data_IF_433764376599
#
_entry.id   IF_433764376599
#
_cell.length_a   1.000
_cell.length_b   1.000
_cell.length_c   1.000
_cell.angle_alpha   90.00
_cell.angle_beta   90.00
_cell.angle_gamma   90.00
#
_symmetry.space_group_name_H-M   'P 1'
#
loop_
_entity.id
_entity.type
_entity.pdbx_description
1 polymer ?
#
# COMPACT_ATOMS: atom_id res chain seq x y z
N UNK A 1 21.96 -1.83 5.25
CA UNK A 1 20.63 -1.38 6.31
C UNK A 1 20.16 -3.75 5.82
N UNK A 2 19.45 -4.37 7.03
CA UNK A 2 19.14 -5.66 6.48
C UNK A 2 17.71 -5.78 7.42
N UNK A 3 16.93 -7.01 6.83
CA UNK A 3 16.16 -7.50 7.92
C UNK A 3 16.17 -7.88 9.02
N UNK A 4 15.65 -7.80 10.26
CA UNK A 4 16.35 -8.61 11.33
C UNK A 4 15.05 -9.86 11.93
N UNK A 5 13.90 -9.10 11.41
CA UNK A 5 12.73 -10.12 11.71
C UNK A 5 11.76 -9.42 10.81
N UNK A 6 10.95 -10.57 10.08
CA UNK A 6 9.67 -10.26 10.19
C UNK A 6 8.22 -11.13 10.43
N UNK A 7 7.17 -10.93 10.43
CA UNK A 7 6.05 -11.23 11.37
C UNK A 7 4.74 -10.56 10.89
N UNK A 8 3.96 -11.08 10.69
CA UNK A 8 2.43 -10.91 10.70
C UNK A 8 1.11 -11.88 11.78
N UNK A 9 0.58 -10.71 12.44
CA UNK A 9 -0.51 -10.88 13.48
C UNK A 9 -1.52 -11.29 12.66
N UNK A 10 -1.83 -12.62 12.41
CA UNK A 10 -3.51 -12.91 11.81
C UNK A 10 -4.52 -11.84 12.55
N UNK A 11 -4.24 -12.06 13.97
CA UNK A 11 -5.55 -11.53 14.92
C UNK A 11 -5.73 -10.43 14.87
N UNK A 12 -4.59 -9.40 14.33
CA UNK A 12 -4.73 -8.00 14.57
C UNK A 12 -4.65 -7.01 12.97
N UNK A 13 -4.42 -8.35 12.11
CA UNK A 13 -4.13 -8.15 10.86
C UNK A 13 -2.83 -6.98 10.29
N UNK A 14 -1.88 -6.94 11.16
CA UNK A 14 -0.56 -6.14 11.30
C UNK A 14 0.92 -7.08 10.98
N UNK A 15 1.33 -6.68 10.00
CA UNK A 15 2.65 -6.99 9.24
C UNK A 15 3.19 -6.10 10.35
N UNK A 16 4.49 -6.58 10.67
CA UNK A 16 5.68 -5.92 11.57
C UNK A 16 6.91 -6.58 10.61
N UNK A 17 8.18 -5.44 10.85
CA UNK A 17 9.00 -5.65 10.31
C UNK A 17 10.25 -5.12 11.09
N UNK A 18 11.63 -5.49 11.56
CA UNK A 18 12.44 -4.93 12.46
C UNK A 18 13.92 -5.27 11.70
N UNK A 19 14.56 -3.95 11.26
CA UNK A 19 15.78 -3.85 10.49
C UNK A 19 17.00 -3.95 11.71
N UNK A 20 17.91 -4.38 11.25
CA UNK A 20 19.04 -4.08 12.34
C UNK A 20 20.18 -3.29 12.88
N UNK A 21 19.25 -1.76 12.66
CA UNK A 21 19.51 -0.77 13.24
C UNK A 21 18.48 -0.15 14.36
N UNK A 22 17.38 -1.29 14.31
CA UNK A 22 16.71 -1.11 15.58
C UNK A 22 14.78 -0.23 15.26
N UNK A 23 15.48 0.11 13.84
CA UNK A 23 14.24 0.27 12.92
C UNK A 23 12.98 -0.76 12.80
N UNK A 24 11.88 -0.09 13.17
CA UNK A 24 10.25 -1.03 13.37
C UNK A 24 9.85 -0.39 12.64
N UNK A 25 9.54 -1.19 11.26
CA UNK A 25 8.33 -0.87 10.25
C UNK A 25 7.05 -1.68 10.58
N UNK A 26 5.52 -1.16 10.09
CA UNK A 26 4.33 -1.95 10.90
C UNK A 26 3.66 -1.45 10.07
N UNK A 27 2.48 -2.30 9.31
CA UNK A 27 1.83 -2.26 8.07
C UNK A 27 0.72 -2.71 8.59
N UNK A 28 -0.15 -1.65 8.13
CA UNK A 28 -2.12 -1.97 8.11
C UNK A 28 -2.63 -2.01 6.90
N UNK A 29 -3.30 -2.76 6.23
CA UNK A 29 -3.97 -2.60 5.48
C UNK A 29 -5.90 -2.53 6.25
N UNK A 30 -6.35 -1.11 5.45
CA UNK A 30 -7.29 -0.57 6.37
C UNK A 30 -8.70 -1.41 5.20
N UNK A 31 -9.59 -2.63 6.33
CA UNK A 31 -10.46 -3.28 5.67
C UNK A 31 -11.97 -2.37 5.28
N UNK A 32 -12.54 -1.19 6.14
CA UNK A 32 -13.33 -0.54 5.56
C UNK A 32 -13.22 0.50 4.78
N UNK A 33 -12.17 1.60 4.65
CA UNK A 33 -11.47 2.76 4.44
C UNK A 33 -10.46 1.99 2.92
N UNK A 34 -10.30 2.34 1.76
CA UNK A 34 -9.92 2.16 0.95
C UNK A 34 -8.52 2.92 0.91
N UNK A 35 -7.37 2.80 1.97
CA UNK A 35 -6.65 3.11 2.25
C UNK A 35 -5.36 2.02 3.00
N UNK A 36 -4.22 1.95 2.57
CA UNK A 36 -3.23 1.46 3.96
C UNK A 36 -2.16 2.09 4.16
N UNK A 37 -1.76 1.93 5.59
CA UNK A 37 -0.72 3.07 6.29
C UNK A 37 0.48 1.86 6.55
N UNK A 38 1.50 2.95 6.64
CA UNK A 38 2.73 1.93 7.21
C UNK A 38 3.25 3.33 8.30
N UNK A 39 3.54 2.78 9.18
CA UNK A 39 4.66 3.31 10.22
C UNK A 39 5.77 2.99 10.62
N UNK A 40 6.97 3.84 10.22
CA UNK A 40 8.39 3.63 10.55
C UNK A 40 8.85 4.20 11.93
N UNK A 41 9.39 3.50 12.57
CA UNK A 41 9.84 4.01 14.09
C UNK A 41 11.60 3.41 14.54
N UNK A 42 12.39 5.13 14.01
CA UNK A 42 13.73 4.36 14.55
C UNK A 42 15.01 5.20 13.75
N UNK A 43 16.07 4.90 13.97
CA UNK A 43 16.99 5.89 13.41
C UNK A 43 17.19 5.86 11.84
N UNK A 44 16.23 5.42 11.06
CA UNK A 44 16.04 5.18 9.62
C UNK A 44 15.12 6.35 9.12
N UNK A 45 15.65 7.16 8.36
CA UNK A 45 14.91 7.81 7.94
C UNK A 45 14.60 7.91 6.17
N UNK A 46 14.11 6.73 5.11
CA UNK A 46 13.93 6.39 4.30
C UNK A 46 13.58 7.30 3.19
N UNK A 47 14.11 7.56 1.88
CA UNK A 47 13.51 8.14 0.58
C UNK A 47 12.30 7.66 0.60
N UNK A 48 11.20 8.03 -0.05
CA UNK A 48 9.60 7.50 0.05
C UNK A 48 9.37 7.43 -1.65
N UNK A 49 9.81 6.58 -2.51
CA UNK A 49 9.41 6.79 -3.85
C UNK A 49 8.14 5.49 -3.94
N UNK A 50 7.19 6.03 -4.55
CA UNK A 50 5.98 5.61 -5.72
C UNK A 50 6.52 5.26 -6.81
N UNK A 51 6.56 3.74 -7.04
CA UNK A 51 6.96 3.67 -8.64
C UNK A 51 6.02 2.98 -9.10
N UNK A 52 5.64 4.02 -10.25
CA UNK A 52 4.63 3.36 -11.54
C UNK A 52 5.37 2.20 -11.94
N UNK A 53 4.38 0.66 -12.34
CA UNK A 53 5.01 0.00 -13.38
C UNK A 53 5.14 0.07 -15.22
N UNK A 54 6.31 -0.41 -15.48
CA UNK A 54 6.38 0.50 -16.79
C UNK A 54 5.05 -0.19 -17.99
N UNK A 55 4.11 0.16 -18.01
CA UNK A 55 2.93 0.31 -18.66
C UNK A 55 3.25 1.11 -19.82
N UNK A 56 4.08 0.37 -21.06
CA UNK A 56 4.50 1.02 -22.27
C UNK A 56 5.98 1.71 -22.39
N UNK A 57 6.34 2.00 -23.78
CA UNK A 57 7.42 2.55 -23.53
C UNK A 57 8.68 2.16 -24.50
N UNK A 58 9.54 2.35 -25.29
CA UNK A 58 10.12 1.64 -25.77
C UNK A 58 10.59 0.49 -25.68
N UNK A 59 10.36 -0.58 -26.55
CA UNK A 59 10.96 -1.82 -26.15
C UNK A 59 12.46 -1.69 -26.19
N UNK A 60 13.14 -2.60 -25.39
CA UNK A 60 14.50 -2.40 -25.60
C UNK A 60 14.90 -3.73 -25.89
N UNK A 61 15.05 -3.79 -27.52
CA UNK A 61 15.17 -5.09 -28.31
C UNK A 61 16.44 -5.61 -28.22
N UNK A 62 17.22 -5.10 -27.17
CA UNK A 62 18.70 -6.11 -27.02
C UNK A 62 18.99 -6.48 -26.04
N UNK A 63 17.75 -6.50 -24.98
CA UNK A 63 17.88 -6.83 -23.63
C UNK A 63 17.14 -8.76 -23.77
N UNK A 64 18.15 -9.39 -24.89
CA UNK A 64 18.49 -11.01 -24.56
C UNK A 64 18.97 -11.45 -23.73
N UNK A 65 17.98 -12.66 -23.03
CA UNK A 65 19.10 -13.24 -22.16
C UNK A 65 19.36 -13.28 -20.83
N UNK A 66 18.32 -13.28 -20.01
CA UNK A 66 18.47 -14.36 -18.69
C UNK A 66 17.41 -14.10 -17.69
N UNK A 67 16.88 -14.99 -17.17
CA UNK A 67 15.57 -15.22 -16.11
C UNK A 67 14.37 -14.63 -17.12
N UNK A 68 13.13 -15.72 -16.71
CA UNK A 68 12.01 -15.50 -17.13
C UNK A 68 11.53 -14.66 -16.34
N UNK A 69 11.46 -13.33 -17.28
CA UNK A 69 11.23 -12.57 -16.64
C UNK A 69 10.16 -11.90 -17.23
N UNK A 70 8.73 -12.69 -16.70
CA UNK A 70 7.28 -12.85 -16.87
C UNK A 70 6.75 -11.30 -17.85
N UNK A 71 6.07 -11.73 -18.86
CA UNK A 71 5.30 -11.03 -20.04
C UNK A 71 5.35 -9.59 -19.41
N UNK A 72 6.20 -8.95 -19.80
CA UNK A 72 6.36 -6.93 -19.78
C UNK A 72 4.91 -6.39 -20.07
N UNK A 73 4.51 -6.03 -19.27
CA UNK A 73 3.23 -5.10 -19.41
C UNK A 73 3.90 -3.88 -20.42
N UNK A 74 5.19 -3.29 -20.49
CA UNK A 74 5.21 -2.64 -21.58
C UNK A 74 4.74 -3.06 -23.24
N UNK A 75 4.44 -4.26 -23.18
CA UNK A 75 4.08 -4.71 -24.58
C UNK A 75 2.69 -4.44 -24.75
N UNK A 76 1.74 -4.48 -23.77
CA UNK A 76 0.45 -3.63 -23.97
C UNK A 76 0.05 -3.21 -24.64
N UNK A 77 1.39 -1.58 -25.15
CA UNK A 77 1.14 -1.04 -25.43
C UNK A 77 0.37 0.01 -24.99
N UNK A 78 0.04 -0.01 -23.68
CA UNK A 78 -0.70 1.31 -22.95
C UNK A 78 0.29 2.38 -22.91
N UNK A 79 -0.46 3.68 -22.89
CA UNK A 79 0.11 4.90 -22.85
C UNK A 79 0.66 5.06 -21.10
N UNK A 80 1.90 5.80 -21.07
CA UNK A 80 3.00 5.53 -19.79
C UNK A 80 1.78 6.30 -19.00
N UNK A 81 2.24 5.97 -17.70
CA UNK A 81 1.39 6.76 -16.41
C UNK A 81 1.86 8.33 -16.05
N UNK A 82 1.06 8.64 -16.34
CA UNK A 82 0.81 10.09 -15.87
C UNK A 82 1.45 10.38 -14.28
N UNK A 83 2.60 11.00 -13.28
CA UNK A 83 3.18 10.84 -12.51
C UNK A 83 2.59 12.17 -11.85
N UNK A 84 2.78 12.54 -11.11
CA UNK A 84 2.58 13.68 -9.74
C UNK A 84 3.16 13.87 -8.46
N UNK A 85 4.07 14.65 -8.04
CA UNK A 85 4.76 14.85 -7.18
C UNK A 85 4.73 15.69 -6.18
N UNK A 86 4.76 16.10 -5.12
CA UNK A 86 5.08 17.05 -4.03
C UNK A 86 6.22 16.83 -3.19
N UNK A 87 6.57 17.47 -2.09
CA UNK A 87 7.32 17.05 -1.38
C UNK A 87 7.38 15.99 -0.62
N UNK A 88 5.97 16.18 0.00
CA UNK A 88 5.02 14.66 0.97
C UNK A 88 4.58 13.98 0.00
N UNK A 89 4.18 13.81 -1.33
CA UNK A 89 3.35 12.95 -1.91
C UNK A 89 3.91 12.97 -3.17
N UNK A 90 3.64 11.65 -4.13
CA UNK A 90 3.51 11.01 -5.24
C UNK A 90 2.37 10.31 -5.56
N UNK A 91 1.69 10.41 -6.85
CA UNK A 91 0.62 9.69 -7.41
C UNK A 91 0.85 9.44 -8.87
N UNK A 92 0.13 9.09 -9.42
CA UNK A 92 0.04 8.53 -10.96
C UNK A 92 -1.15 8.13 -11.29
N UNK A 93 -1.54 8.20 -12.39
CA UNK A 93 -2.69 7.79 -13.51
C UNK A 93 -2.28 7.18 -14.23
N UNK A 94 -2.81 5.78 -14.43
CA UNK A 94 -2.82 5.16 -15.60
C UNK A 94 -4.39 4.72 -16.84
N UNK A 95 -3.89 4.88 -17.56
CA UNK A 95 -4.98 4.51 -18.65
C UNK A 95 -4.77 2.97 -19.33
N UNK A 96 -5.67 2.31 -18.86
CA UNK A 96 -5.79 0.69 -19.76
C UNK A 96 -6.97 0.35 -20.34
N UNK A 97 -7.27 -0.86 -20.49
CA UNK A 97 -8.15 -1.14 -21.61
C UNK A 97 -9.69 -1.11 -21.35
N UNK A 98 -10.25 -0.48 -22.52
CA UNK A 98 -11.55 -0.01 -22.13
C UNK A 98 -11.94 1.07 -22.07
N UNK A 99 -11.38 2.20 -21.93
CA UNK A 99 -11.32 3.25 -21.05
C UNK A 99 -11.05 3.13 -19.81
N UNK A 100 -11.14 2.26 -19.05
CA UNK A 100 -10.69 1.58 -17.45
C UNK A 100 -9.72 2.93 -17.60
N UNK A 101 -9.44 3.06 -16.06
CA UNK A 101 -8.42 4.22 -15.56
C UNK A 101 -8.13 3.79 -13.54
N UNK A 102 -7.11 4.59 -13.33
CA UNK A 102 -6.94 4.50 -11.93
C UNK A 102 -5.49 5.21 -11.55
N UNK A 103 -5.53 5.59 -10.31
CA UNK A 103 -4.63 6.21 -9.82
C UNK A 103 -4.07 5.47 -8.63
N UNK A 104 -2.61 5.52 -8.07
CA UNK A 104 -2.46 5.05 -6.91
C UNK A 104 -1.34 6.36 -6.40
N UNK A 105 -1.90 6.99 -5.42
CA UNK A 105 -0.89 7.68 -4.07
C UNK A 105 -0.66 7.44 -2.86
N UNK A 106 0.33 8.15 -2.76
CA UNK A 106 0.90 7.88 -1.64
C UNK A 106 1.29 9.24 -0.89
N UNK A 107 1.20 9.47 0.62
CA UNK A 107 1.81 10.46 1.26
C UNK A 107 1.89 10.13 2.60
N UNK A 108 3.31 10.70 2.94
CA UNK A 108 3.88 10.54 3.81
C UNK A 108 3.99 12.30 4.55
N UNK A 109 4.14 11.81 5.73
CA UNK A 109 4.83 12.76 7.04
C UNK A 109 5.68 12.22 8.23
N UNK A 110 6.95 13.20 8.59
CA UNK A 110 8.21 13.02 9.06
C UNK A 110 7.58 13.88 10.75
N UNK A 111 8.15 13.22 11.58
CA UNK A 111 8.15 13.74 13.22
C UNK A 111 8.97 12.98 13.90
N UNK A 112 10.62 13.63 14.03
CA UNK A 112 11.81 13.20 14.39
C UNK A 112 11.69 11.77 14.37
N UNK A 113 11.38 10.96 15.13
CA UNK A 113 12.29 9.60 14.79
C UNK A 113 11.23 8.77 14.33
N UNK A 114 9.86 9.27 13.57
CA UNK A 114 8.43 8.79 13.38
C UNK A 114 8.39 9.36 11.47
N UNK A 115 8.10 7.97 11.11
CA UNK A 115 7.18 8.52 9.84
C UNK A 115 6.64 7.48 9.54
N UNK A 116 5.16 8.25 8.83
CA UNK A 116 3.79 7.76 8.86
C UNK A 116 3.77 7.86 6.88
N UNK A 117 3.16 6.99 6.33
CA UNK A 117 2.65 6.58 5.35
C UNK A 117 1.41 6.10 4.69
N UNK A 118 0.59 6.73 4.25
CA UNK A 118 -0.53 6.38 3.74
C UNK A 118 -0.45 5.95 1.90
N UNK A 119 -0.98 5.04 2.02
CA UNK A 119 -1.34 4.77 0.10
C UNK A 119 -2.59 4.05 0.08
N UNK A 120 -3.16 4.75 -1.20
CA UNK A 120 -4.55 4.40 -1.78
C UNK A 120 -4.87 4.54 -3.34
N UNK A 121 -5.85 3.10 -4.25
CA UNK A 121 -5.87 3.29 -4.97
C UNK A 121 -7.51 3.35 -5.07
N UNK A 122 -7.32 4.42 -6.70
CA UNK A 122 -8.97 4.83 -6.53
C UNK A 122 -9.35 4.46 -8.14
N UNK A 123 -10.35 4.46 -9.00
CA UNK A 123 -10.62 4.25 -10.17
C UNK A 123 -11.87 4.57 -11.41
N UNK A 124 -11.70 4.75 -12.29
CA UNK A 124 -12.98 5.56 -12.72
C UNK A 124 -14.04 4.93 -12.58
N UNK A 125 -14.00 3.87 -12.66
CA UNK A 125 -15.45 3.21 -12.14
C UNK A 125 -16.14 3.64 -11.20
N UNK A 126 -15.62 4.36 -9.93
CA UNK A 126 -16.11 4.92 -8.33
C UNK A 126 -15.99 6.33 -8.08
N UNK A 127 -14.97 6.89 -8.78
CA UNK A 127 -14.79 8.15 -9.36
C UNK A 127 -15.10 8.56 -10.40
N UNK A 128 -15.38 10.49 -11.01
CA UNK A 128 -15.16 10.61 -11.97
C UNK A 128 -13.81 10.95 -11.93
N UNK A 129 -12.77 11.49 -10.81
CA UNK A 129 -11.87 11.99 -10.70
C UNK A 129 -10.56 11.03 -9.92
N UNK A 130 -10.06 9.94 -10.09
CA UNK A 130 -9.50 8.61 -9.70
C UNK A 130 -8.15 9.35 -8.82
N UNK A 131 -7.47 10.59 -9.41
CA UNK A 131 -6.24 10.70 -8.92
C UNK A 131 -7.14 12.15 -7.41
N UNK A 132 -8.07 12.27 -7.61
CA UNK A 132 -8.16 13.48 -6.38
C UNK A 132 -8.85 12.68 -5.11
N UNK A 133 -9.61 11.47 -5.76
CA UNK A 133 -10.22 10.47 -4.96
C UNK A 133 -8.93 9.60 -3.78
N UNK A 134 -8.11 9.37 -4.60
CA UNK A 134 -6.76 8.78 -4.00
C UNK A 134 -5.99 9.57 -3.15
N UNK A 135 -5.75 10.82 -3.48
CA UNK A 135 -5.24 11.72 -2.87
C UNK A 135 -5.83 12.49 -1.68
N UNK A 136 -7.14 12.70 -1.89
CA UNK A 136 -8.02 12.87 -0.85
C UNK A 136 -7.99 11.31 -0.02
N UNK A 137 -7.47 10.40 0.35
CA UNK A 137 -7.62 8.93 0.92
C UNK A 137 -6.48 8.98 1.64
N UNK A 138 -5.37 9.61 1.30
CA UNK A 138 -4.10 9.41 1.90
C UNK A 138 -4.03 10.49 2.94
N UNK A 139 -4.51 11.46 2.60
CA UNK A 139 -4.44 13.09 3.50
C UNK A 139 -5.23 12.84 4.84
N UNK A 140 -6.53 11.94 4.14
CA UNK A 140 -7.36 11.77 5.35
C UNK A 140 -7.17 10.80 6.52
N UNK A 141 -6.37 9.72 5.65
CA UNK A 141 -5.86 8.60 6.09
C UNK A 141 -4.40 9.38 7.31
N UNK A 142 -3.82 10.23 6.73
CA UNK A 142 -2.16 10.95 7.27
C UNK A 142 -3.34 11.68 8.57
N UNK A 143 -4.05 12.62 8.31
CA UNK A 143 -4.72 13.71 9.10
C UNK A 143 -5.31 12.71 10.49
N UNK A 144 -5.76 11.78 10.32
CA UNK A 144 -6.40 10.70 11.17
C UNK A 144 -5.15 9.77 11.96
N UNK A 145 -3.82 9.75 11.24
CA UNK A 145 -3.18 9.02 12.29
C UNK A 145 -2.81 7.63 12.40
N UNK A 146 -1.85 6.92 12.38
CA UNK A 146 -2.30 5.82 12.31
C UNK A 146 -2.82 5.08 13.35
N UNK A 147 -2.40 5.29 14.61
CA UNK A 147 -3.43 4.81 15.86
C UNK A 147 -4.61 4.95 15.78
N UNK A 148 -5.31 5.89 15.15
CA UNK A 148 -6.92 5.94 15.05
C UNK A 148 -7.04 5.00 13.71
N UNK A 149 -6.54 5.37 12.75
CA UNK A 149 -7.12 4.08 11.81
C UNK A 149 -6.79 2.62 11.78
N UNK A 150 -6.15 2.28 12.81
CA UNK A 150 -5.15 0.72 13.68
C UNK A 150 -6.45 0.52 14.16
N UNK A 151 -7.29 1.44 15.40
CA UNK A 151 -8.00 0.65 16.21
C UNK A 151 -9.76 1.18 15.11
N UNK A 152 -9.62 2.02 14.30
CA UNK A 152 -10.81 1.72 13.56
C UNK A 152 -11.31 0.38 12.51
N UNK A 153 -9.90 0.30 11.97
CA UNK A 153 -9.73 -1.17 11.36
C UNK A 153 -10.52 -2.23 12.36
N UNK A 154 -10.00 -2.28 13.50
CA UNK A 154 -10.09 -3.50 14.40
C UNK A 154 -11.37 -3.35 15.08
N UNK A 155 -11.92 -2.59 15.54
CA UNK A 155 -13.33 -1.81 16.13
C UNK A 155 -14.61 -2.86 14.64
N UNK A 156 -14.00 -2.01 13.54
CA UNK A 156 -15.27 -2.28 12.07
C UNK A 156 -14.58 -4.18 12.03
N UNK A 157 -14.20 -4.76 12.42
CA UNK A 157 -13.31 -5.88 12.10
C UNK A 157 -13.82 -7.24 13.02
N UNK A 158 -14.55 -6.53 14.22
CA UNK A 158 -15.61 -7.58 14.98
C UNK A 158 -17.12 -8.46 14.30
N UNK A 159 -16.87 -9.60 14.13
CA UNK A 159 -17.91 -9.92 13.51
C UNK A 159 -19.17 -9.71 14.30
N UNK A 160 -20.44 -8.92 13.49
CA UNK A 160 -21.43 -8.76 14.46
C UNK A 160 -21.86 -10.58 14.65
N UNK A 161 -21.55 -11.52 14.92
CA UNK A 161 -21.90 -12.75 14.94
C UNK A 161 -21.35 -13.34 15.24
N UNK A 162 -22.54 -14.40 16.74
CA UNK A 162 -22.20 -15.79 17.14
C UNK A 162 -20.96 -15.97 17.39
N UNK A 163 -20.95 -16.76 18.94
CA UNK A 163 -19.89 -17.46 19.53
C UNK A 163 -20.46 -18.94 18.43
N UNK A 164 -18.97 -19.39 18.03
CA UNK A 164 -19.12 -20.88 17.58
C UNK A 164 -17.67 -20.90 18.28
N UNK A 165 -17.94 -21.22 19.62
CA UNK A 165 -17.46 -22.60 20.09
C UNK A 165 -17.15 -24.41 19.27
N UNK A 166 -16.14 -24.37 18.47
CA UNK A 166 -15.90 -25.74 18.08
C UNK A 166 -15.69 -26.36 19.07
N UNK A 167 -15.90 -27.45 20.22
CA UNK A 167 -15.43 -28.68 20.91
C UNK A 167 -15.66 -30.13 20.61
N UNK A 168 -14.71 -30.68 19.74
CA UNK A 168 -14.77 -31.96 19.15
C UNK A 168 -14.80 -32.57 20.62
N UNK A 169 -15.92 -33.92 20.87
CA UNK A 169 -15.39 -34.50 21.77
C UNK A 169 -14.75 -35.90 20.95
N UNK A 170 -13.69 -36.30 22.07
CA UNK A 170 -13.34 -37.42 21.54
C UNK A 170 -14.16 -38.77 22.09
N UNK A 171 -14.75 -39.65 21.58
CA UNK A 171 -14.87 -40.90 22.11
C UNK A 171 -13.92 -41.36 22.26
N UNK A 172 -14.30 -42.18 23.45
CA UNK A 172 -13.67 -43.52 24.42
C UNK A 172 -13.88 -44.86 23.24
#
# INVERSE_FOLDING_TARGET
>A
MRVQSSELNITSAVARVTLTDGTLIEIIQHAQDPVGLLRITGPSQPQITLVAPAFGGPIDTLAQTTSLQTGSLARLGYQEPQRFQTTTSQSFVQQAWGGFSFSVAAAWQTQGPKTEIAWSIATNKRTANPQDQAIQHVERALKTGYKKNFNSMRNGGRPTGGKAASQSPIRS
#
